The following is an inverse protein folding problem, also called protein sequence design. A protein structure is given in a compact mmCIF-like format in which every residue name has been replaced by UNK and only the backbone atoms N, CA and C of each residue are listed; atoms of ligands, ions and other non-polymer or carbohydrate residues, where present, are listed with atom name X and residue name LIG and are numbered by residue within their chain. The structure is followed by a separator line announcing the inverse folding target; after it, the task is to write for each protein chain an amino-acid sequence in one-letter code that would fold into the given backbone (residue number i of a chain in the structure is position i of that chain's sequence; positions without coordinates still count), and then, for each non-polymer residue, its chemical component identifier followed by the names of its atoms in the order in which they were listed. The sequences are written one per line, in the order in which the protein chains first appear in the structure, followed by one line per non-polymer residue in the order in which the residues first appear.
data_IF_431877722959
#
_entry.id   IF_431877722959
#
_cell.length_a   1.000
_cell.length_b   1.000
_cell.length_c   1.000
_cell.angle_alpha   90.00
_cell.angle_beta   90.00
_cell.angle_gamma   90.00
#
_symmetry.space_group_name_H-M   'P 1'
#
loop_
_entity.id
_entity.type
_entity.pdbx_description
1 polymer ?
#
# COMPACT_ATOMS: atom_id res chain seq x y z
N UNK A 1 11.55 14.92 20.97
CA UNK A 1 11.56 14.85 19.46
C UNK A 1 11.70 13.08 19.32
N UNK A 2 10.91 12.04 18.66
CA UNK A 2 11.87 10.96 18.12
C UNK A 2 12.44 11.31 16.85
N UNK A 3 13.55 10.90 16.85
CA UNK A 3 14.80 11.35 15.63
C UNK A 3 15.10 10.35 14.56
N UNK A 4 14.94 8.98 15.30
CA UNK A 4 15.03 7.89 14.27
C UNK A 4 13.74 7.87 13.65
N UNK A 5 13.82 7.04 12.26
CA UNK A 5 12.88 6.39 11.12
C UNK A 5 12.05 5.28 12.13
N UNK A 6 10.86 4.97 11.41
CA UNK A 6 10.38 3.92 11.85
C UNK A 6 10.97 2.68 11.47
N UNK A 7 10.41 1.34 12.60
CA UNK A 7 11.61 0.44 12.34
C UNK A 7 11.02 -0.30 10.75
N UNK A 8 11.75 -0.85 10.09
CA UNK A 8 12.42 -0.69 9.02
C UNK A 8 12.43 -0.19 7.46
N UNK A 9 12.26 1.33 8.19
CA UNK A 9 12.26 2.30 6.99
C UNK A 9 13.70 3.10 7.31
N UNK A 10 14.69 3.52 5.88
CA UNK A 10 15.53 3.86 6.01
C UNK A 10 15.56 5.60 5.51
N UNK A 11 16.49 6.20 6.40
CA UNK A 11 16.78 7.98 5.32
C UNK A 11 17.89 7.47 4.23
N UNK A 12 17.22 7.68 3.05
CA UNK A 12 18.25 7.96 2.26
C UNK A 12 19.39 8.80 1.78
N UNK A 13 20.68 9.32 1.88
CA UNK A 13 21.04 10.26 1.34
C UNK A 13 21.63 10.60 0.30
N UNK A 14 21.87 12.02 0.01
CA UNK A 14 22.58 12.22 -1.47
C UNK A 14 22.91 11.14 -2.34
N UNK A 15 24.11 10.62 -2.00
CA UNK A 15 25.04 9.51 -2.52
C UNK A 15 24.31 8.28 -2.59
N UNK A 16 23.45 7.74 -1.83
CA UNK A 16 22.64 6.68 -2.37
C UNK A 16 21.15 7.24 -3.07
N UNK A 17 20.56 8.03 -3.42
CA UNK A 17 19.69 8.58 -4.06
C UNK A 17 20.35 9.09 -5.43
N UNK A 18 21.55 9.74 -5.74
CA UNK A 18 22.19 9.23 -6.74
C UNK A 18 22.02 7.91 -7.47
N UNK A 19 22.78 7.04 -6.86
CA UNK A 19 23.31 5.76 -7.43
C UNK A 19 21.60 5.24 -8.01
N UNK A 20 20.68 5.24 -6.94
CA UNK A 20 19.43 4.84 -7.16
C UNK A 20 18.59 5.48 -8.35
N UNK A 21 18.99 6.93 -8.77
CA UNK A 21 18.25 7.26 -9.56
C UNK A 21 18.75 7.27 -10.71
N UNK A 22 19.99 6.84 -10.70
CA UNK A 22 20.63 6.19 -12.21
C UNK A 22 20.42 5.06 -12.26
N UNK A 23 20.29 3.65 -11.25
CA UNK A 23 20.04 2.59 -12.13
C UNK A 23 18.50 2.55 -12.38
N UNK A 24 17.47 3.59 -11.73
CA UNK A 24 15.86 3.66 -12.36
C UNK A 24 16.14 4.04 -13.67
N UNK A 25 16.68 5.34 -14.20
CA UNK A 25 17.10 5.43 -15.45
C UNK A 25 17.80 4.30 -16.19
N UNK A 26 18.52 3.74 -16.23
CA UNK A 26 19.02 2.52 -16.97
C UNK A 26 18.07 1.89 -17.26
N UNK A 27 17.13 1.07 -16.25
CA UNK A 27 16.33 0.14 -16.33
C UNK A 27 15.22 1.01 -17.26
N UNK A 28 14.80 1.97 -16.98
CA UNK A 28 13.69 2.45 -17.45
C UNK A 28 13.96 2.92 -19.21
N UNK A 29 15.50 2.89 -19.36
CA UNK A 29 15.51 3.78 -20.89
C UNK A 29 15.62 2.45 -21.72
N UNK A 30 16.11 1.09 -21.05
CA UNK A 30 15.70 -0.35 -21.98
C UNK A 30 14.15 -0.94 -21.70
N UNK A 31 13.41 -0.48 -20.62
CA UNK A 31 11.57 -1.09 -21.47
C UNK A 31 11.36 0.18 -22.40
N UNK A 32 11.49 1.41 -22.25
CA UNK A 32 10.95 2.39 -23.69
C UNK A 32 11.84 2.23 -24.61
N UNK A 33 12.79 1.61 -24.89
CA UNK A 33 13.55 0.94 -25.91
C UNK A 33 12.98 -0.26 -26.75
N UNK A 34 11.96 -0.90 -25.85
CA UNK A 34 11.33 -2.42 -26.25
C UNK A 34 10.03 -2.20 -26.22
N UNK A 35 9.74 -0.60 -26.38
CA UNK A 35 8.15 0.23 -26.83
C UNK A 35 6.95 -0.06 -25.61
N UNK A 36 7.96 0.05 -24.20
CA UNK A 36 7.27 -0.46 -23.23
C UNK A 36 6.36 1.52 -22.79
N UNK A 37 5.57 1.76 -22.36
CA UNK A 37 5.18 3.37 -21.22
C UNK A 37 5.21 2.66 -19.84
N UNK A 38 6.10 3.79 -19.44
CA UNK A 38 6.11 3.94 -18.01
C UNK A 38 4.79 4.37 -17.58
N UNK A 39 3.98 3.99 -16.68
CA UNK A 39 3.05 4.33 -15.88
C UNK A 39 3.10 4.70 -14.21
N UNK A 40 2.55 4.74 -13.73
CA UNK A 40 2.37 5.32 -12.00
C UNK A 40 1.45 5.02 -11.17
N UNK A 41 0.82 3.92 -10.32
CA UNK A 41 -0.42 3.68 -9.30
C UNK A 41 -0.10 4.77 -8.35
N UNK A 42 -1.26 4.93 -7.80
CA UNK A 42 -1.14 5.16 -6.27
C UNK A 42 -0.81 4.49 -5.56
N UNK A 43 -0.08 4.70 -4.44
CA UNK A 43 0.62 4.02 -3.27
C UNK A 43 -0.08 3.33 -2.22
N UNK A 44 -1.85 4.06 -2.35
CA UNK A 44 -2.93 3.39 -1.32
C UNK A 44 -3.60 3.40 -2.25
N UNK A 45 -4.80 1.70 -2.18
CA UNK A 45 -5.46 1.50 -2.81
C UNK A 45 -6.60 0.82 -2.08
N UNK A 46 -7.89 0.45 -2.44
CA UNK A 46 -8.88 0.02 -1.72
C UNK A 46 -8.89 -1.03 -1.04
N UNK A 47 -8.90 -1.39 0.12
CA UNK A 47 -8.71 -2.66 0.73
C UNK A 47 -9.69 -3.85 -0.22
N UNK A 48 -10.24 -3.80 -0.40
CA UNK A 48 -11.48 -4.19 -0.86
C UNK A 48 -10.87 -5.14 -2.06
N UNK A 49 -9.61 -4.09 -3.28
CA UNK A 49 -8.76 -4.81 -4.65
C UNK A 49 -7.84 -5.71 -3.74
N UNK A 50 -7.19 -5.41 -2.81
CA UNK A 50 -6.37 -6.05 -2.11
C UNK A 50 -6.72 -7.43 -1.79
N UNK A 51 -7.67 -7.40 -1.02
CA UNK A 51 -8.48 -8.64 -0.10
C UNK A 51 -9.31 -9.47 -0.82
N UNK A 52 -9.21 -9.02 -2.30
CA UNK A 52 -9.63 -10.35 -3.54
C UNK A 52 -8.37 -10.37 -4.17
N UNK A 53 -7.50 -10.60 -3.85
CA UNK A 53 -5.94 -10.88 -4.87
C UNK A 53 -6.10 -12.58 -4.18
N UNK A 54 -5.72 -13.15 -5.25
CA UNK A 54 -5.20 -14.46 -4.62
C UNK A 54 -4.17 -14.47 -4.20
N UNK A 55 -3.61 -13.78 -3.28
CA UNK A 55 -2.56 -13.51 -2.51
C UNK A 55 -2.46 -14.64 -0.90
N UNK A 56 -3.05 -15.77 -0.96
CA UNK A 56 -3.71 -16.43 0.42
C UNK A 56 -3.10 -15.96 1.45
N UNK A 57 -1.39 -16.45 2.02
CA UNK A 57 -1.18 -15.93 3.70
C UNK A 57 -0.63 -14.58 3.26
N UNK A 58 -0.09 -14.14 2.36
CA UNK A 58 0.32 -12.49 1.96
C UNK A 58 -0.78 -11.49 2.56
N UNK A 59 -1.88 -12.24 2.31
CA UNK A 59 -2.93 -10.92 2.74
C UNK A 59 -3.25 -10.20 3.92
N UNK A 60 -1.89 -11.06 4.83
CA UNK A 60 -1.96 -11.21 6.48
C UNK A 60 -0.53 -9.82 6.56
N UNK A 61 -0.01 -9.58 5.48
CA UNK A 61 1.40 -8.72 4.93
C UNK A 61 0.73 -7.16 4.67
N UNK A 62 -0.17 -7.08 4.58
CA UNK A 62 -0.95 -5.67 4.19
C UNK A 62 -0.86 -4.42 5.02
N UNK A 63 -0.20 -3.34 4.97
CA UNK A 63 -0.24 -2.45 5.88
C UNK A 63 -1.97 -1.77 6.05
N UNK A 64 -3.19 -1.72 6.40
CA UNK A 64 -3.93 -1.36 6.57
C UNK A 64 -4.31 0.25 7.35
N UNK A 65 -5.11 0.56 6.28
CA UNK A 65 -5.05 2.23 6.56
C UNK A 65 -6.84 2.41 7.50
N UNK A 66 -6.36 3.54 8.23
CA UNK A 66 -7.99 2.91 9.42
C UNK A 66 -8.46 4.06 8.08
N UNK A 67 -10.04 4.29 8.73
CA UNK A 67 -11.09 4.94 8.17
C UNK A 67 -11.25 6.24 8.98
N UNK A 68 -11.39 7.40 8.63
CA UNK A 68 -11.45 8.98 8.54
C UNK A 68 -12.64 9.79 9.34
N UNK A 69 -12.30 10.54 10.49
CA UNK A 69 -13.77 11.50 10.69
C UNK A 69 -14.74 10.17 10.69
N UNK A 70 -16.55 10.82 11.02
CA UNK A 70 -17.18 10.12 10.80
C UNK A 70 -17.42 8.40 10.68
N UNK A 71 -17.00 7.98 9.44
CA UNK A 71 -16.46 7.00 9.19
C UNK A 71 -16.46 6.35 10.06
N UNK A 72 -14.64 6.94 11.18
CA UNK A 72 -13.91 6.02 11.75
C UNK A 72 -14.52 5.99 13.54
N UNK A 73 -15.46 6.79 13.42
CA UNK A 73 -16.47 7.09 14.66
C UNK A 73 -17.50 6.33 14.60
N UNK A 74 -18.21 5.97 13.50
CA UNK A 74 -19.46 4.66 13.52
C UNK A 74 -18.73 3.37 13.16
N UNK A 75 -17.67 3.26 12.92
CA UNK A 75 -17.25 1.71 13.36
C UNK A 75 -16.45 1.60 14.47
N UNK A 76 -15.93 2.49 15.34
CA UNK A 76 -15.47 2.28 16.75
C UNK A 76 -16.88 2.29 17.35
N UNK A 77 -18.19 3.14 16.91
CA UNK A 77 -19.51 2.91 17.88
C UNK A 77 -19.83 1.27 17.93
N UNK A 78 -20.29 0.70 16.45
CA UNK A 78 -20.42 -0.15 15.67
C UNK A 78 -20.04 -1.72 16.46
N UNK A 79 -18.06 -1.61 16.63
CA UNK A 79 -17.45 -2.35 17.44
C UNK A 79 -17.94 -2.50 19.03
N UNK A 80 -18.24 -1.49 19.48
CA UNK A 80 -18.72 -1.35 20.99
C UNK A 80 -19.70 -2.13 21.38
N UNK A 81 -20.69 -1.67 20.12
CA UNK A 81 -22.46 -2.85 20.64
C UNK A 81 -22.09 -4.13 20.25
N UNK A 82 -21.23 -4.12 19.14
CA UNK A 82 -21.04 -5.57 18.48
C UNK A 82 -19.19 -5.60 18.47
N UNK A 83 -18.46 -6.31 19.64
CA UNK A 83 -17.57 -6.63 19.51
C UNK A 83 -17.04 -7.61 18.68
N UNK A 84 -15.95 -7.19 17.85
CA UNK A 84 -15.50 -8.07 17.28
C UNK A 84 -14.11 -8.04 17.55
N UNK A 85 -13.06 -9.26 17.41
CA UNK A 85 -11.61 -9.16 17.23
C UNK A 85 -10.78 -9.86 15.99
N UNK A 86 -9.52 -9.55 16.17
CA UNK A 86 -8.68 -9.69 14.80
C UNK A 86 -9.20 -9.03 13.39
N UNK A 87 -9.30 -10.19 12.27
CA UNK A 87 -9.12 -9.44 11.01
C UNK A 87 -10.66 -8.32 11.18
N UNK A 88 -11.63 -9.44 11.70
CA UNK A 88 -13.11 -9.03 11.32
C UNK A 88 -13.17 -7.38 12.19
N UNK A 89 -12.22 -7.13 13.05
CA UNK A 89 -12.19 -5.97 13.70
C UNK A 89 -11.61 -5.12 12.45
N UNK A 90 -10.75 -5.38 12.39
CA UNK A 90 -9.92 -4.23 11.44
C UNK A 90 -10.65 -4.31 10.13
N UNK A 91 -10.88 -5.25 9.61
CA UNK A 91 -11.95 -4.79 8.47
C UNK A 91 -13.30 -4.33 8.60
N UNK A 92 -13.49 -3.53 9.94
CA UNK A 92 -14.63 -2.88 10.46
C UNK A 92 -14.16 -1.53 10.73
N UNK A 93 -12.85 -1.22 10.93
CA UNK A 93 -11.71 -0.06 10.93
C UNK A 93 -11.05 0.35 9.71
N UNK A 94 -10.99 -0.12 8.90
CA UNK A 94 -9.89 -0.07 7.94
C UNK A 94 -10.98 -0.10 6.42
N UNK A 95 -10.47 0.26 5.63
CA UNK A 95 -10.92 0.70 4.08
C UNK A 95 -10.04 1.23 2.89
N UNK A 96 -8.58 1.28 3.17
CA UNK A 96 -7.84 1.12 2.16
C UNK A 96 -6.80 0.93 3.20
N UNK A 97 -5.69 0.46 1.83
CA UNK A 97 -3.68 -0.05 2.22
C UNK A 97 -3.36 0.25 1.56
N UNK A 98 -1.97 -0.02 2.07
CA UNK A 98 -0.38 0.14 0.93
C UNK A 98 -0.93 -0.85 -0.18
N UNK A 99 -0.57 -0.85 -1.41
CA UNK A 99 -0.19 -1.48 -2.20
C UNK A 99 1.10 -2.36 -1.75
N UNK A 100 0.59 -4.01 -1.86
CA UNK A 100 2.10 -4.74 -1.64
C UNK A 100 2.75 -5.09 -3.00
N UNK A 101 2.12 -5.40 -4.01
CA UNK A 101 2.63 -5.18 -5.28
C UNK A 101 2.46 -4.25 -6.82
N UNK A 102 2.94 -4.20 -7.68
CA UNK A 102 2.26 -3.46 -8.54
C UNK A 102 1.11 -4.24 -9.79
N UNK A 103 1.37 -5.54 -9.56
CA UNK A 103 0.74 -6.17 -10.54
C UNK A 103 -1.15 -5.92 -10.91
N UNK A 104 -1.32 -5.56 -9.41
CA UNK A 104 -2.73 -5.93 -8.43
C UNK A 104 -3.14 -4.23 -9.41
N UNK A 105 -2.23 -3.42 -8.97
CA UNK A 105 -3.28 -1.56 -9.26
C UNK A 105 -2.91 -1.57 -11.18
N UNK A 106 -1.91 -3.14 -11.42
CA UNK A 106 -1.95 -2.69 -12.98
C UNK A 106 -2.99 -3.02 -13.56
N UNK A 107 -3.73 -4.35 -13.10
CA UNK A 107 -5.13 -4.52 -13.42
C UNK A 107 -6.06 -4.09 -13.20
N UNK A 108 -6.11 -3.65 -12.41
CA UNK A 108 -7.45 -2.11 -11.72
C UNK A 108 -7.17 -1.00 -12.75
N UNK A 109 -5.91 -0.74 -12.94
CA UNK A 109 -5.91 0.70 -14.13
C UNK A 109 -6.11 0.08 -15.68
N UNK A 110 -6.43 -1.35 -15.88
CA UNK A 110 -7.12 -1.98 -17.44
C UNK A 110 -7.98 -2.15 -17.48
N UNK A 111 -8.56 -2.77 -16.06
CA UNK A 111 -10.04 -3.09 -15.58
C UNK A 111 -11.36 -1.44 -15.78
#
# INVERSE_FOLDING_TARGET
MKITPVKGTNDYLPNEVEIRDYLQNEILKVYVANGFEHITTPIIEDIENLDKSDGGENLNLIFKIMKRGDKLEKAVSSLQENPKTGTACENEIADMGLRYDLTLPLSRYFD
#
